data_IF_794410450853
#
_entry.id   IF_794410450853
#
_cell.length_a   1.000
_cell.length_b   1.000
_cell.length_c   1.000
_cell.angle_alpha   90.00
_cell.angle_beta   90.00
_cell.angle_gamma   90.00
#
_symmetry.space_group_name_H-M   'P 1'
#
loop_
_entity.id
_entity.type
_entity.pdbx_description
1 polymer ?
#
# COMPACT_ATOMS: atom_id res chain seq x y z
N UNK A 1 -53.30 10.15 11.03
CA UNK A 1 -51.93 9.11 11.20
C UNK A 1 -50.71 9.46 10.55
N UNK A 2 -50.48 10.54 10.88
CA UNK A 2 -48.79 11.20 10.61
C UNK A 2 -47.79 9.88 10.88
N UNK A 3 -47.50 9.10 9.90
CA UNK A 3 -46.05 8.05 10.73
C UNK A 3 -44.67 9.06 10.44
N UNK A 4 -44.35 9.27 11.97
CA UNK A 4 -43.19 10.18 12.07
C UNK A 4 -42.18 9.74 10.93
N UNK A 5 -40.96 10.36 10.42
CA UNK A 5 -40.21 9.78 9.90
C UNK A 5 -38.94 9.69 10.59
N UNK A 6 -38.93 8.62 11.17
CA UNK A 6 -37.77 8.29 12.09
C UNK A 6 -36.66 8.41 11.87
N UNK A 7 -35.78 9.33 11.47
CA UNK A 7 -34.33 9.34 11.34
C UNK A 7 -34.10 8.62 11.46
N UNK A 8 -32.98 7.45 10.89
CA UNK A 8 -32.25 6.60 12.09
C UNK A 8 -30.86 7.27 11.64
N UNK A 9 -30.52 7.43 12.83
CA UNK A 9 -29.73 8.86 12.95
C UNK A 9 -28.11 7.45 13.10
N UNK A 10 -27.74 5.84 13.25
CA UNK A 10 -26.79 5.71 12.92
C UNK A 10 -26.89 5.43 11.86
N UNK A 11 -27.28 5.17 10.63
CA UNK A 11 -27.14 4.75 9.60
C UNK A 11 -27.00 6.01 9.07
N UNK A 12 -27.48 7.88 9.04
CA UNK A 12 -27.33 8.76 8.52
C UNK A 12 -25.93 9.42 9.09
N UNK A 13 -25.60 8.42 10.43
CA UNK A 13 -23.90 8.81 10.61
C UNK A 13 -22.83 7.98 9.66
N UNK A 14 -23.54 6.71 10.03
CA UNK A 14 -22.24 6.34 9.12
C UNK A 14 -22.34 6.15 7.41
N UNK A 15 -23.00 7.18 6.75
CA UNK A 15 -23.43 7.52 5.37
C UNK A 15 -22.65 8.92 5.62
N UNK A 16 -22.83 9.95 6.44
CA UNK A 16 -21.93 10.97 6.87
C UNK A 16 -20.47 10.91 7.05
N UNK A 17 -20.33 9.62 7.63
CA UNK A 17 -19.13 9.37 8.08
C UNK A 17 -18.25 8.41 7.02
N UNK A 18 -18.75 7.92 6.10
CA UNK A 18 -18.67 6.92 5.26
C UNK A 18 -17.96 7.63 4.22
N UNK A 19 -18.08 8.92 3.48
CA UNK A 19 -17.77 9.71 2.96
C UNK A 19 -16.43 11.02 3.07
N UNK A 20 -16.24 10.68 4.81
CA UNK A 20 -14.89 11.69 5.12
C UNK A 20 -14.15 10.13 5.30
N UNK A 21 -12.40 11.43 4.91
CA UNK A 21 -11.11 10.89 5.18
C UNK A 21 -11.18 11.25 6.71
N UNK A 22 -10.38 10.55 7.60
CA UNK A 22 -9.59 10.42 8.64
C UNK A 22 -8.03 10.44 8.70
N UNK A 23 -7.76 11.60 9.61
CA UNK A 23 -6.03 11.58 10.46
C UNK A 23 -5.79 10.26 10.88
N UNK A 24 -4.92 9.95 10.33
CA UNK A 24 -4.40 8.15 11.13
C UNK A 24 -3.75 9.22 11.80
N UNK A 25 -3.02 9.81 12.20
CA UNK A 25 -2.03 10.50 13.70
C UNK A 25 -3.05 11.18 14.88
N UNK A 26 -4.63 11.95 14.23
CA UNK A 26 -5.37 12.36 15.49
C UNK A 26 -6.45 12.55 15.49
N UNK A 27 -7.46 11.63 14.03
CA UNK A 27 -8.66 11.11 14.28
C UNK A 27 -9.71 12.13 13.48
N UNK A 28 -8.97 12.96 13.35
CA UNK A 28 -9.67 14.34 13.05
C UNK A 28 -10.46 13.82 10.91
N UNK A 29 -11.82 14.25 11.57
CA UNK A 29 -12.31 13.67 9.84
C UNK A 29 -12.53 15.28 8.94
N UNK A 30 -12.01 15.01 7.55
CA UNK A 30 -12.30 15.81 6.40
C UNK A 30 -13.01 15.71 5.18
N UNK A 31 -13.20 16.10 4.28
CA UNK A 31 -13.74 15.47 3.00
C UNK A 31 -12.06 15.19 1.98
N UNK A 32 -11.45 16.21 2.51
CA UNK A 32 -9.62 16.28 2.10
C UNK A 32 -8.75 16.00 3.25
N UNK A 33 -7.06 15.54 2.78
CA UNK A 33 -6.60 14.98 3.55
C UNK A 33 -5.44 15.07 2.77
N UNK A 34 -4.11 15.50 3.68
CA UNK A 34 -2.72 16.04 2.92
C UNK A 34 -2.34 14.28 3.31
N UNK A 35 -1.96 13.81 1.79
CA UNK A 35 -1.32 12.79 1.60
C UNK A 35 0.09 12.45 1.02
N UNK A 36 1.11 12.02 1.64
CA UNK A 36 2.52 12.09 0.93
C UNK A 36 3.06 11.65 2.29
N UNK A 37 4.32 11.88 1.76
CA UNK A 37 5.55 11.21 2.51
C UNK A 37 6.17 11.36 3.31
N UNK A 38 6.85 10.98 4.51
CA UNK A 38 7.90 11.69 5.51
C UNK A 38 8.34 10.67 5.57
N UNK A 39 9.92 11.60 6.41
CA UNK A 39 10.89 10.43 7.35
C UNK A 39 10.64 10.94 8.72
N UNK A 40 9.86 11.20 9.48
CA UNK A 40 10.10 11.61 10.65
C UNK A 40 9.59 10.19 11.18
N UNK A 41 10.64 10.06 12.40
CA UNK A 41 10.29 8.41 13.19
C UNK A 41 8.87 8.00 13.49
N UNK A 42 8.85 9.15 14.43
CA UNK A 42 6.98 9.27 15.04
C UNK A 42 5.95 8.72 14.41
N UNK A 43 6.30 8.82 12.85
CA UNK A 43 5.17 8.46 11.79
C UNK A 43 5.13 7.15 11.88
N UNK A 44 5.92 5.88 12.16
CA UNK A 44 5.74 4.86 12.18
C UNK A 44 4.59 4.19 13.05
N UNK A 45 4.17 5.31 14.00
CA UNK A 45 2.73 4.58 14.84
C UNK A 45 1.50 4.56 14.13
N UNK A 46 1.35 5.35 13.28
CA UNK A 46 0.57 5.90 12.56
C UNK A 46 0.42 5.43 10.90
N UNK A 47 1.27 5.36 10.20
CA UNK A 47 1.35 4.64 8.91
C UNK A 47 1.25 3.34 8.86
N UNK A 48 0.32 3.48 7.65
CA UNK A 48 -0.22 1.80 7.17
C UNK A 48 0.62 1.33 7.40
N UNK A 49 1.88 1.15 6.51
CA UNK A 49 2.90 0.10 6.22
C UNK A 49 3.84 -0.21 7.13
N UNK A 50 3.85 0.95 7.92
CA UNK A 50 5.02 0.41 9.07
C UNK A 50 4.32 -0.01 10.90
N UNK A 51 2.92 -0.23 10.87
CA UNK A 51 1.89 -0.27 11.72
C UNK A 51 2.79 -1.55 12.35
N UNK A 52 2.52 -2.37 11.98
CA UNK A 52 3.26 -3.77 12.34
C UNK A 52 4.77 -3.90 12.48
N UNK A 53 5.19 -3.21 11.71
CA UNK A 53 6.87 -3.44 12.00
C UNK A 53 7.57 -3.83 13.51
N UNK A 54 8.15 -4.42 13.69
CA UNK A 54 8.36 -5.03 14.93
C UNK A 54 9.88 -4.11 15.54
N UNK A 55 10.82 -3.57 14.96
CA UNK A 55 10.89 -2.43 15.41
C UNK A 55 11.27 -0.63 14.54
N UNK A 56 10.78 0.29 15.66
CA UNK A 56 10.16 1.70 14.78
C UNK A 56 11.29 2.55 15.42
N UNK A 57 11.92 1.55 16.32
CA UNK A 57 12.95 2.59 16.50
C UNK A 57 14.27 3.49 15.43
N UNK A 58 14.56 4.36 14.88
CA UNK A 58 14.94 5.10 14.54
C UNK A 58 15.08 4.11 12.91
N UNK A 59 13.51 4.07 12.57
CA UNK A 59 13.43 3.64 11.19
C UNK A 59 13.20 5.08 10.62
N UNK A 60 14.02 5.25 9.66
CA UNK A 60 14.70 6.05 8.48
C UNK A 60 13.59 6.12 7.38
N UNK A 61 12.82 5.08 6.70
CA UNK A 61 12.47 4.62 6.01
C UNK A 61 11.23 5.37 5.39
N UNK A 62 11.17 6.30 4.14
CA UNK A 62 10.08 6.61 3.60
C UNK A 62 8.74 6.36 3.82
N UNK A 63 8.00 6.96 4.93
CA UNK A 63 6.21 6.86 4.88
C UNK A 63 5.49 7.18 4.67
N UNK A 64 4.24 6.89 3.80
CA UNK A 64 3.22 7.20 3.26
C UNK A 64 2.01 7.33 4.26
N UNK A 65 1.32 8.38 4.43
CA UNK A 65 0.89 8.79 5.46
C UNK A 65 -0.61 9.51 5.27
N UNK A 66 -0.99 9.76 5.21
CA UNK A 66 -2.76 10.22 5.20
C UNK A 66 -3.55 11.26 6.79
N UNK A 67 -3.03 12.52 6.85
CA UNK A 67 -3.22 12.82 7.39
C UNK A 67 -3.72 14.87 7.16
N UNK A 68 -4.39 15.19 8.64
CA UNK A 68 -4.91 16.52 8.40
C UNK A 68 -3.60 17.97 8.17
N UNK A 69 -4.18 18.88 7.65
CA UNK A 69 -3.14 19.62 7.78
C UNK A 69 -2.29 20.11 8.95
N UNK A 70 -2.42 19.98 9.89
CA UNK A 70 -1.71 20.60 11.09
C UNK A 70 -1.02 19.34 11.43
N UNK A 71 -1.64 18.30 11.22
CA UNK A 71 -0.42 16.89 11.51
C UNK A 71 0.61 16.65 10.45
N UNK A 72 0.24 17.50 9.26
CA UNK A 72 1.20 17.28 8.07
C UNK A 72 2.49 18.34 8.25
N UNK A 73 2.05 19.29 8.97
CA UNK A 73 2.90 20.45 9.07
C UNK A 73 3.74 19.83 10.49
N UNK A 74 3.41 19.25 11.31
CA UNK A 74 3.96 18.42 12.53
C UNK A 74 5.11 17.74 12.24
N UNK A 75 4.66 16.69 11.34
CA UNK A 75 5.00 15.52 11.08
C UNK A 75 5.89 15.78 10.07
N UNK A 76 6.06 16.89 9.07
CA UNK A 76 6.61 17.59 7.81
C UNK A 76 7.00 16.33 6.89
N UNK A 77 5.31 16.24 6.66
CA UNK A 77 4.97 15.34 5.07
C UNK A 77 5.09 16.20 4.29
N UNK A 78 5.56 15.68 3.16
CA UNK A 78 6.03 16.03 1.68
C UNK A 78 4.81 15.48 0.46
N UNK A 79 3.62 16.45 0.50
CA UNK A 79 2.34 16.00 0.20
C UNK A 79 1.38 16.54 -0.21
N UNK A 80 0.62 16.73 -0.54
CA UNK A 80 -1.04 17.39 -1.47
C UNK A 80 -2.74 17.05 -0.78
N UNK A 81 -3.19 18.27 -1.20
CA UNK A 81 -4.29 17.72 -0.81
C UNK A 81 -5.33 17.65 -1.55
N UNK A 82 -6.19 16.40 -0.97
CA UNK A 82 -6.81 15.63 -2.03
C UNK A 82 -7.75 14.76 -1.27
N UNK A 83 -9.12 14.48 -2.53
CA UNK A 83 -9.98 13.68 -1.93
C UNK A 83 -10.13 11.83 -1.32
N UNK A 84 -10.70 11.26 -1.14
CA UNK A 84 -10.69 9.71 -0.89
C UNK A 84 -10.30 9.15 -2.37
N UNK A 85 -10.64 9.57 -3.10
CA UNK A 85 -10.00 9.08 -4.74
C UNK A 85 -8.79 9.31 -4.90
N UNK A 86 -8.28 10.48 -4.40
CA UNK A 86 -6.77 11.18 -4.81
C UNK A 86 -5.81 10.03 -3.95
N UNK A 87 -6.14 9.84 -2.43
CA UNK A 87 -5.69 9.01 -1.39
C UNK A 87 -5.81 8.18 -2.24
N UNK A 88 -6.78 7.14 -2.70
CA UNK A 88 -6.77 5.59 -3.31
C UNK A 88 -5.72 5.60 -4.04
N UNK A 89 -5.78 6.77 -5.21
CA UNK A 89 -4.46 6.56 -6.11
C UNK A 89 -3.40 6.96 -5.67
N UNK A 90 -3.12 7.00 -5.18
CA UNK A 90 -1.56 7.29 -4.36
C UNK A 90 -1.15 5.81 -3.77
N UNK A 91 -2.19 5.47 -3.06
CA UNK A 91 -2.27 3.88 -2.34
C UNK A 91 -2.03 2.59 -3.30
N UNK A 92 -3.02 2.48 -4.10
CA UNK A 92 -2.78 1.89 -5.53
C UNK A 92 -1.09 2.19 -6.29
N UNK A 93 -0.44 3.44 -6.38
CA UNK A 93 1.11 3.63 -6.69
C UNK A 93 1.84 2.95 -5.77
N UNK A 94 1.81 3.49 -4.37
CA UNK A 94 2.75 3.04 -3.46
C UNK A 94 2.89 1.42 -3.69
N UNK A 95 1.08 0.82 -3.34
CA UNK A 95 1.08 -0.71 -3.51
C UNK A 95 2.02 -1.45 -4.87
N UNK A 96 2.19 -0.72 -5.87
CA UNK A 96 2.64 -1.12 -6.89
C UNK A 96 4.07 -1.13 -7.37
N UNK A 97 4.58 0.08 -6.47
CA UNK A 97 5.80 0.24 -6.62
C UNK A 97 6.69 -0.82 -5.83
N UNK A 98 6.34 -1.26 -4.57
CA UNK A 98 6.29 -2.59 -3.68
C UNK A 98 6.00 -3.81 -4.50
N UNK A 99 5.46 -3.78 -5.36
CA UNK A 99 5.22 -5.31 -5.97
C UNK A 99 6.35 -5.13 -7.03
N UNK A 100 6.83 -4.12 -7.67
CA UNK A 100 8.10 -4.02 -8.63
C UNK A 100 9.10 -4.52 -7.64
N UNK A 101 9.27 -3.21 -6.59
CA UNK A 101 10.87 -3.73 -5.53
C UNK A 101 10.56 -5.43 -5.41
N UNK A 102 9.79 -6.40 -5.31
CA UNK A 102 9.58 -7.71 -4.92
C UNK A 102 9.67 -8.18 -5.77
N UNK A 103 9.29 -8.31 -6.73
CA UNK A 103 9.85 -8.68 -8.43
C UNK A 103 11.58 -8.42 -8.42
N UNK A 104 11.59 -7.40 -8.24
CA UNK A 104 13.13 -7.28 -8.74
C UNK A 104 14.43 -7.60 -7.54
N UNK A 105 13.47 -7.59 -6.35
CA UNK A 105 14.09 -8.77 -5.53
C UNK A 105 14.41 -10.20 -5.74
N UNK A 106 13.10 -10.49 -5.76
CA UNK A 106 13.41 -12.33 -6.41
C UNK A 106 14.27 -12.57 -7.60
N UNK A 107 14.21 -11.12 -8.45
CA UNK A 107 14.53 -11.90 -9.84
C UNK A 107 16.65 -11.33 -9.92
N UNK A 108 16.70 -10.52 -9.09
CA UNK A 108 18.33 -9.96 -8.96
C UNK A 108 19.14 -9.44 -8.18
N UNK A 109 18.18 -8.68 -7.33
CA UNK A 109 18.42 -7.69 -6.17
C UNK A 109 19.51 -8.80 -4.96
N UNK A 110 18.94 -10.07 -5.08
CA UNK A 110 19.67 -10.54 -3.49
C UNK A 110 20.85 -11.25 -4.26
N UNK A 111 21.43 -11.31 -5.49
CA UNK A 111 22.09 -11.11 -5.93
C UNK A 111 23.52 -10.88 -5.77
N UNK A 112 23.16 -9.12 -5.31
CA UNK A 112 24.49 -8.36 -5.32
C UNK A 112 24.76 -8.22 -3.65
N UNK A 113 24.09 -9.12 -3.06
CA UNK A 113 24.63 -9.36 -1.77
C UNK A 113 26.00 -10.01 -1.25
N UNK A 114 26.88 -9.83 -0.40
CA UNK A 114 28.29 -9.55 -0.84
C UNK A 114 28.50 -11.45 -0.25
N UNK A 115 27.55 -11.89 0.57
CA UNK A 115 27.73 -13.14 0.79
C UNK A 115 27.34 -14.32 0.10
N UNK A 116 26.75 -13.62 -1.52
CA UNK A 116 25.92 -14.91 -2.49
C UNK A 116 27.37 -15.60 -2.85
N UNK A 117 27.67 -16.72 -3.00
CA UNK A 117 29.07 -17.16 -3.92
C UNK A 117 28.42 -17.15 -5.50
N UNK A 118 29.80 -16.73 -6.16
CA UNK A 118 29.75 -17.06 -7.10
C UNK A 118 28.99 -17.90 -8.19
N UNK A 119 29.04 -19.39 -7.75
CA UNK A 119 28.23 -20.25 -8.33
C UNK A 119 26.52 -20.13 -8.31
N UNK A 120 26.05 -19.62 -7.60
CA UNK A 120 24.93 -19.20 -7.17
C UNK A 120 24.35 -17.93 -7.43
N UNK A 121 24.83 -17.66 -8.15
CA UNK A 121 24.57 -15.95 -9.37
C UNK A 121 23.61 -16.66 -10.32
N UNK A 122 23.73 -17.70 -10.96
CA UNK A 122 23.28 -18.54 -12.25
C UNK A 122 21.72 -19.04 -11.40
N UNK A 123 21.59 -18.84 -10.05
CA UNK A 123 20.28 -19.81 -10.05
C UNK A 123 19.17 -18.74 -9.55
N UNK A 124 18.13 -19.11 -9.21
CA UNK A 124 17.48 -18.47 -8.75
C UNK A 124 16.98 -18.25 -6.99
N UNK A 125 16.55 -17.52 -6.31
CA UNK A 125 16.41 -17.47 -4.75
C UNK A 125 15.63 -18.53 -4.52
N UNK A 126 14.71 -19.43 -5.04
CA UNK A 126 13.91 -20.66 -4.45
C UNK A 126 15.23 -22.08 -4.27
N UNK A 127 15.85 -21.35 -5.30
CA UNK A 127 17.38 -23.07 -4.91
C UNK A 127 18.22 -22.33 -4.22
N UNK A 128 18.94 -21.50 -4.13
CA UNK A 128 19.52 -20.58 -3.21
C UNK A 128 19.47 -20.77 -1.43
N UNK A 129 18.45 -19.70 -1.12
CA UNK A 129 17.65 -19.86 0.06
C UNK A 129 16.28 -20.32 -0.06
N UNK A 130 15.54 -21.69 0.05
CA UNK A 130 14.11 -21.78 -0.25
C UNK A 130 12.95 -21.35 0.85
N UNK A 131 13.73 -20.83 1.88
CA UNK A 131 12.98 -20.20 3.01
C UNK A 131 13.37 -18.62 2.53
N UNK A 132 13.92 -17.93 2.42
CA UNK A 132 13.83 -16.59 2.20
C UNK A 132 13.16 -16.03 1.08
N UNK A 133 12.98 -17.16 -0.32
CA UNK A 133 12.20 -17.11 -0.88
C UNK A 133 10.50 -17.25 -0.89
N UNK A 134 10.57 -18.30 0.00
CA UNK A 134 8.72 -18.41 0.82
C UNK A 134 8.31 -16.73 1.64
N UNK A 135 9.40 -16.37 2.69
CA UNK A 135 9.11 -15.22 2.78
C UNK A 135 8.97 -14.00 1.82
N UNK A 136 9.63 -13.92 1.03
CA UNK A 136 9.84 -12.57 -0.01
C UNK A 136 8.04 -13.11 -1.11
N UNK A 137 8.18 -14.09 -1.39
CA UNK A 137 7.08 -14.56 -1.78
C UNK A 137 5.98 -14.54 -1.57
N UNK A 138 5.75 -14.87 0.21
CA UNK A 138 4.17 -14.59 0.86
C UNK A 138 4.05 -13.05 0.71
N UNK A 139 5.14 -12.18 1.19
CA UNK A 139 5.16 -10.94 1.19
C UNK A 139 4.61 -10.58 -0.41
N UNK A 140 5.27 -10.67 -1.49
CA UNK A 140 4.24 -10.66 -2.68
C UNK A 140 3.09 -10.55 -3.28
N UNK A 141 2.77 -11.84 -2.78
CA UNK A 141 1.21 -12.31 -2.22
C UNK A 141 0.33 -11.58 -1.80
N UNK A 142 0.77 -11.38 -0.06
CA UNK A 142 0.18 -10.04 0.57
C UNK A 142 -0.14 -9.13 -0.36
N UNK A 143 0.69 -8.36 -0.73
CA UNK A 143 0.87 -7.41 -1.64
C UNK A 143 -0.34 -7.24 -3.46
N UNK A 144 -0.49 -8.37 -3.52
CA UNK A 144 -1.29 -9.02 -5.16
C UNK A 144 -3.20 -8.58 -4.14
N UNK A 145 -2.72 -9.24 -2.78
CA UNK A 145 -4.29 -9.36 -2.43
C UNK A 145 -4.56 -7.63 -2.20
N UNK A 146 -3.76 -7.34 -2.00
CA UNK A 146 -3.97 -5.96 -0.75
C UNK A 146 -4.26 -4.79 -2.73
N UNK A 147 -3.52 -5.22 -3.99
CA UNK A 147 -3.77 -4.66 -4.64
C UNK A 147 -5.37 -4.62 -5.78
N UNK A 148 -5.70 -6.21 -5.63
CA UNK A 148 -7.19 -6.37 -5.77
C UNK A 148 -8.06 -5.71 -5.01
N UNK A 149 -8.16 -5.46 -3.46
CA UNK A 149 -9.04 -4.98 -2.86
C UNK A 149 -8.72 -3.13 -2.80
N UNK A 150 -7.28 -2.93 -3.49
CA UNK A 150 -8.15 -1.39 -3.68
C UNK A 150 -8.36 -1.24 -5.27
N UNK A 151 -8.30 -2.26 -6.02
CA UNK A 151 -8.72 -2.01 -7.34
C UNK A 151 -10.64 -2.88 -7.05
N UNK A 152 -10.95 -3.34 -6.41
CA UNK A 152 -12.44 -3.22 -5.98
C UNK A 152 -13.11 -2.29 -5.27
N UNK A 153 -11.91 -1.53 -4.82
CA UNK A 153 -13.05 0.03 -4.48
C UNK A 153 -13.20 0.57 -5.04
N UNK A 154 -11.91 1.19 -6.55
CA UNK A 154 -12.33 1.49 -7.70
C UNK A 154 -13.64 1.40 -8.44
N UNK A 155 -13.74 -0.45 -8.63
CA UNK A 155 -14.91 -0.56 -9.18
C UNK A 155 -15.62 -0.05 -8.46
N UNK A 156 -16.41 -0.59 -7.65
CA UNK A 156 -17.57 -0.28 -6.70
C UNK A 156 -17.49 1.40 -6.39
N UNK A 157 -16.95 2.06 -6.43
CA UNK A 157 -17.65 3.22 -6.84
C UNK A 157 -17.55 3.93 -8.18
N UNK A 158 -17.30 3.34 -9.04
CA UNK A 158 -17.28 3.86 -10.76
C UNK A 158 -15.95 4.78 -10.71
N UNK A 159 -15.08 4.86 -9.80
CA UNK A 159 -13.70 5.68 -10.49
C UNK A 159 -12.80 4.85 -11.61
N UNK A 160 -12.52 6.27 -12.28
CA UNK A 160 -10.95 5.30 -13.08
C UNK A 160 -9.75 4.72 -12.36
N UNK A 161 -9.91 3.77 -12.88
CA UNK A 161 -8.71 2.93 -12.54
C UNK A 161 -7.19 3.58 -12.94
N UNK A 162 -6.13 4.35 -12.23
CA UNK A 162 -4.84 4.68 -12.91
C UNK A 162 -4.09 4.20 -13.63
N UNK A 163 -3.28 4.42 -14.90
CA UNK A 163 -3.04 3.08 -15.52
C UNK A 163 -3.33 1.77 -15.33
N UNK A 164 -4.21 1.57 -15.76
CA UNK A 164 -4.86 0.00 -16.31
C UNK A 164 -3.99 -0.77 -16.91
N UNK A 165 -2.81 -0.55 -17.49
CA UNK A 165 -1.59 -1.56 -18.31
C UNK A 165 -0.63 -1.88 -17.33
N UNK A 166 -0.80 -1.28 -16.47
CA UNK A 166 1.01 -1.84 -15.16
C UNK A 166 0.30 -3.44 -14.80
N UNK A 167 -1.12 -3.95 -14.31
CA UNK A 167 -1.37 -4.95 -14.11
C UNK A 167 -0.65 -6.28 -15.27
N UNK A 168 -0.95 -6.01 -16.80
CA UNK A 168 -0.35 -6.97 -17.43
C UNK A 168 1.24 -7.06 -17.47
N UNK A 169 1.87 -5.99 -17.74
CA UNK A 169 3.28 -5.96 -17.26
C UNK A 169 3.87 -6.70 -16.08
N UNK A 170 3.01 -6.60 -15.20
CA UNK A 170 4.10 -7.30 -13.78
C UNK A 170 3.58 -8.32 -13.86
N UNK A 171 2.41 -9.12 -14.20
CA UNK A 171 2.29 -10.21 -14.62
C UNK A 171 2.81 -11.35 -15.34
N UNK A 172 3.29 -10.48 -16.69
CA UNK A 172 4.40 -10.88 -17.74
C UNK A 172 5.67 -11.11 -17.04
N UNK A 173 6.46 -10.41 -16.50
CA UNK A 173 7.36 -10.09 -15.58
C UNK A 173 7.56 -11.58 -14.35
N UNK A 174 6.29 -11.43 -13.28
CA UNK A 174 6.40 -12.79 -12.60
C UNK A 174 6.42 -14.18 -13.23
N UNK A 175 5.45 -13.98 -13.91
CA UNK A 175 5.25 -15.40 -14.97
C UNK A 175 6.79 -15.81 -15.76
N UNK A 176 7.08 -14.63 -15.96
CA UNK A 176 8.30 -14.55 -17.09
C UNK A 176 9.51 -15.64 -16.08
N UNK A 177 9.59 -15.16 -14.73
CA UNK A 177 10.51 -15.73 -13.49
C UNK A 177 10.22 -16.87 -13.23
N UNK A 178 8.86 -17.13 -13.75
CA UNK A 178 8.54 -18.90 -13.30
C UNK A 178 7.88 -18.84 -12.00
N UNK A 179 7.26 -17.77 -11.59
CA UNK A 179 6.12 -17.66 -10.25
C UNK A 179 4.62 -17.40 -10.47
N UNK A 180 3.78 -17.79 -9.70
CA UNK A 180 2.37 -17.50 -9.76
C UNK A 180 1.96 -16.50 -9.56
N UNK A 181 0.92 -15.76 -9.90
CA UNK A 181 -0.02 -14.58 -9.50
C UNK A 181 -1.06 -14.59 -9.43
N UNK A 182 -1.82 -14.05 -8.03
CA UNK A 182 -3.15 -13.82 -8.15
C UNK A 182 -3.84 -12.80 -8.87
N UNK A 183 -2.98 -11.93 -9.61
CA UNK A 183 -3.46 -10.71 -11.05
C UNK A 183 -3.55 -11.31 -11.94
N UNK A 184 -3.05 -13.06 -12.43
CA UNK A 184 -3.08 -13.73 -13.68
C UNK A 184 -2.48 -14.85 -13.58
N UNK A 185 -2.84 -15.55 -15.02
CA UNK A 185 -2.52 -16.69 -15.42
C UNK A 185 -1.30 -16.35 -16.54
#
# INVERSE_FOLDING_TARGET
>A
MEAGMQLDWDKAINEILSEKMSCQACGALGDEMIVGYTRETAAAEFAVRCKECVDKTDCDARKLVVVCESCARTYRVNGELMDEAGMMAVLLDECRRNLEDSVDYLATYWKEEIEVPYEDMTKGLDEVDPELFKEEDSWRLRLEEEYLQLHRWFRERHVGIPDPGWRSQYVEEVVGLGYSSLLGD
#
